data_IF_988431254036
#
_entry.id   IF_988431254036
#
_cell.length_a   1.000
_cell.length_b   1.000
_cell.length_c   1.000
_cell.angle_alpha   90.00
_cell.angle_beta   90.00
_cell.angle_gamma   90.00
#
_symmetry.space_group_name_H-M   'P 1'
#
loop_
_entity.id
_entity.type
_entity.pdbx_description
1 polymer ?
#
# COMPACT_ATOMS: atom_id res chain seq x y z
N UNK A 1 -13.53 -6.91 62.16
CA UNK A 1 -14.71 -6.09 62.92
C UNK A 1 -15.72 -6.46 62.32
N UNK A 2 -16.84 -6.53 63.32
CA UNK A 2 -18.28 -7.39 62.45
C UNK A 2 -18.60 -6.30 61.40
N UNK A 3 -18.60 -7.01 60.04
CA UNK A 3 -19.89 -6.40 59.59
C UNK A 3 -20.95 -5.31 59.87
N UNK A 4 -21.31 -4.21 59.31
CA UNK A 4 -22.77 -3.11 59.63
C UNK A 4 -23.47 -3.36 58.94
N UNK A 5 -23.32 -4.27 57.34
CA UNK A 5 -24.40 -4.05 56.42
C UNK A 5 -24.80 -5.77 56.31
N UNK A 6 -24.25 -5.98 56.85
CA UNK A 6 -24.53 -7.96 56.40
C UNK A 6 -25.50 -8.66 56.24
N UNK A 7 -26.51 -8.29 57.50
CA UNK A 7 -27.61 -8.36 57.68
C UNK A 7 -29.23 -7.53 57.71
N UNK A 8 -30.33 -8.04 57.06
CA UNK A 8 -31.23 -6.43 56.65
C UNK A 8 -31.64 -6.31 57.88
N UNK A 9 -31.80 -7.12 59.58
CA UNK A 9 -31.83 -6.43 60.14
C UNK A 9 -30.96 -4.97 60.64
N UNK A 10 -29.53 -5.14 60.47
CA UNK A 10 -28.58 -4.13 60.78
C UNK A 10 -28.75 -3.24 59.81
N UNK A 11 -29.04 -3.49 58.28
CA UNK A 11 -29.24 -2.97 57.61
C UNK A 11 -30.24 -1.40 57.71
N UNK A 12 -31.13 -2.56 58.16
CA UNK A 12 -32.76 -1.22 58.59
C UNK A 12 -32.26 -0.30 59.44
N UNK A 13 -31.32 -0.39 60.82
CA UNK A 13 -31.14 0.01 61.88
C UNK A 13 -29.95 1.70 61.08
N UNK A 14 -29.38 1.71 59.78
CA UNK A 14 -29.00 2.66 59.39
C UNK A 14 -29.53 3.89 58.73
N UNK A 15 -29.35 5.25 59.32
CA UNK A 15 -30.33 6.21 59.23
C UNK A 15 -30.18 6.15 57.53
N UNK A 16 -31.23 7.22 56.81
CA UNK A 16 -31.55 7.71 55.99
C UNK A 16 -30.27 8.88 55.20
N UNK A 17 -29.47 8.40 54.86
CA UNK A 17 -28.08 9.37 54.27
C UNK A 17 -27.25 9.42 53.11
N UNK A 18 -27.33 10.71 52.90
CA UNK A 18 -26.97 10.63 50.95
C UNK A 18 -25.58 9.39 51.11
N UNK A 19 -24.69 9.61 52.30
CA UNK A 19 -23.36 8.48 51.90
C UNK A 19 -23.58 7.29 52.57
N UNK A 20 -23.06 6.30 51.95
CA UNK A 20 -23.44 4.99 51.70
C UNK A 20 -22.43 4.52 53.06
N UNK A 21 -22.70 3.57 53.84
CA UNK A 21 -22.34 2.11 54.44
C UNK A 21 -21.39 1.63 53.83
N UNK A 22 -20.05 1.55 54.49
CA UNK A 22 -19.08 1.33 53.24
C UNK A 22 -18.86 -0.20 54.27
N UNK A 23 -18.59 -1.19 53.73
CA UNK A 23 -17.54 -2.60 54.15
C UNK A 23 -16.44 -2.85 53.16
N UNK A 24 -15.28 -3.34 53.65
CA UNK A 24 -14.16 -3.42 52.92
C UNK A 24 -14.45 -5.24 52.87
N UNK A 25 -14.43 -5.26 51.38
CA UNK A 25 -14.48 -7.25 50.97
C UNK A 25 -12.74 -7.37 50.25
N UNK A 26 -12.33 -6.62 49.73
CA UNK A 26 -10.76 -7.16 49.42
C UNK A 26 -9.43 -5.58 49.66
N UNK A 27 -8.46 -5.79 49.48
CA UNK A 27 -7.64 -4.66 49.43
C UNK A 27 -8.11 -3.70 48.26
N UNK A 28 -8.06 -2.25 48.10
CA UNK A 28 -8.48 -1.30 47.24
C UNK A 28 -10.34 -1.53 46.69
N UNK A 29 -11.47 -2.11 47.68
CA UNK A 29 -12.25 -2.88 47.07
C UNK A 29 -13.54 -3.16 48.11
N UNK A 30 -14.69 -2.55 47.69
CA UNK A 30 -15.16 -2.04 48.82
C UNK A 30 -17.21 -1.98 48.93
N UNK A 31 -17.72 -2.86 49.78
CA UNK A 31 -19.37 -3.00 49.07
C UNK A 31 -19.82 -1.91 50.09
N UNK A 32 -20.60 -0.92 49.06
CA UNK A 32 -21.50 0.14 50.19
C UNK A 32 -23.14 -0.27 49.51
N UNK A 33 -24.06 -0.01 50.99
CA UNK A 33 -24.86 0.26 51.41
C UNK A 33 -25.71 2.00 51.16
N UNK A 34 -26.91 1.82 50.64
CA UNK A 34 -27.10 3.10 50.15
C UNK A 34 -28.83 3.20 51.02
N UNK A 35 -29.36 3.46 51.90
CA UNK A 35 -30.25 3.80 52.13
C UNK A 35 -31.35 5.33 51.84
N UNK A 36 -32.23 5.34 50.73
CA UNK A 36 -32.72 6.78 50.45
C UNK A 36 -34.60 6.32 51.41
N UNK A 37 -35.48 7.06 51.30
CA UNK A 37 -36.52 7.22 51.13
C UNK A 37 -36.98 6.38 50.07
N UNK A 38 -36.66 6.58 48.97
CA UNK A 38 -37.34 5.68 47.86
C UNK A 38 -36.68 4.19 47.30
N UNK A 39 -35.40 3.94 47.62
CA UNK A 39 -34.33 2.94 47.62
C UNK A 39 -33.97 2.33 47.99
N UNK A 40 -33.28 1.05 48.77
CA UNK A 40 -32.36 0.85 49.13
C UNK A 40 -31.04 0.00 48.00
N UNK A 41 -29.57 0.54 47.51
CA UNK A 41 -29.13 0.09 46.82
C UNK A 41 -27.62 -0.12 46.99
N UNK A 42 -27.23 -1.20 46.38
CA UNK A 42 -25.98 -1.72 46.52
C UNK A 42 -24.79 -1.02 45.75
N UNK A 43 -23.80 -0.59 46.18
CA UNK A 43 -23.52 -0.15 45.41
C UNK A 43 -21.65 -1.06 45.46
N UNK A 44 -20.05 -0.59 44.42
CA UNK A 44 -19.22 -0.85 44.59
C UNK A 44 -18.66 0.00 44.74
N UNK A 45 -17.19 -0.03 45.11
CA UNK A 45 -16.42 1.75 45.45
C UNK A 45 -15.06 0.50 44.81
N UNK A 46 -13.92 0.56 44.17
CA UNK A 46 -12.70 0.22 43.66
C UNK A 46 -12.02 0.81 43.19
N UNK A 47 -10.79 0.46 43.35
CA UNK A 47 -9.62 1.64 43.12
C UNK A 47 -9.24 1.80 41.50
N UNK A 48 -9.44 2.82 41.03
CA UNK A 48 -9.26 2.76 39.48
C UNK A 48 -7.88 2.80 39.11
N UNK A 49 -7.66 1.93 38.27
CA UNK A 49 -6.57 1.23 37.99
C UNK A 49 -5.93 2.60 36.63
N UNK A 50 -7.11 3.59 36.36
CA UNK A 50 -6.42 4.86 35.35
C UNK A 50 -6.38 6.17 36.30
N UNK A 51 -6.19 5.71 37.64
CA UNK A 51 -6.33 7.41 38.62
C UNK A 51 -4.80 7.68 38.62
N UNK A 52 -4.18 9.00 38.46
CA UNK A 52 -2.99 9.80 38.41
C UNK A 52 -2.63 9.74 39.69
N UNK A 53 -1.26 8.75 39.38
CA UNK A 53 -0.30 9.33 40.93
C UNK A 53 -0.83 10.41 41.64
N UNK A 54 -1.05 10.30 42.95
CA UNK A 54 -1.76 11.67 44.06
C UNK A 54 -2.75 11.87 43.53
N UNK A 55 -3.14 11.17 43.10
CA UNK A 55 -5.27 11.85 43.12
C UNK A 55 -5.69 11.96 44.19
N UNK A 56 -6.68 13.12 44.33
CA UNK A 56 -7.06 12.87 45.67
C UNK A 56 -7.97 12.22 46.03
N UNK A 57 -9.01 11.65 44.79
CA UNK A 57 -9.82 10.14 44.75
C UNK A 57 -9.66 8.90 44.16
N UNK A 58 -8.58 8.13 44.59
CA UNK A 58 -8.25 6.93 43.41
C UNK A 58 -9.63 6.16 43.46
N UNK A 59 -10.78 6.19 44.45
CA UNK A 59 -11.69 5.60 43.66
C UNK A 59 -12.73 6.24 43.07
N UNK A 60 -13.36 4.66 41.87
CA UNK A 60 -14.59 4.95 41.23
C UNK A 60 -15.79 4.10 42.00
N UNK A 61 -16.56 4.88 41.87
CA UNK A 61 -17.78 4.34 42.38
C UNK A 61 -18.88 4.23 41.52
N UNK A 62 -19.55 2.91 41.70
CA UNK A 62 -20.58 2.28 40.97
C UNK A 62 -22.14 1.86 41.84
N UNK A 63 -23.46 2.34 41.21
CA UNK A 63 -24.54 1.64 41.83
C UNK A 63 -24.83 0.27 41.06
N UNK A 64 -24.67 -0.57 41.76
CA UNK A 64 -25.27 -1.89 40.32
C UNK A 64 -26.16 -2.92 40.67
N UNK A 65 -27.29 -2.49 41.83
CA UNK A 65 -28.34 -3.47 42.41
C UNK A 65 -28.96 -2.68 43.23
N UNK A 66 -30.13 -3.48 43.63
CA UNK A 66 -31.53 -2.95 44.78
C UNK A 66 -31.18 -4.25 45.57
N UNK A 67 -31.30 -3.99 47.39
CA UNK A 67 -31.16 -4.40 48.21
C UNK A 67 -32.53 -5.42 48.19
N UNK A 68 -32.22 -6.53 49.09
CA UNK A 68 -33.24 -7.54 49.14
C UNK A 68 -33.95 -7.19 50.80
N UNK A 69 -33.88 -5.52 50.70
CA UNK A 69 -34.40 -4.91 52.49
C UNK A 69 -36.18 -4.88 52.00
N UNK A 70 -36.86 -5.24 52.52
CA UNK A 70 -38.35 -5.42 52.40
C UNK A 70 -39.40 -5.93 51.38
N UNK A 71 -38.74 -5.88 50.06
CA UNK A 71 -39.23 -6.27 48.97
C UNK A 71 -38.21 -7.36 47.95
N UNK A 72 -38.83 -8.78 48.22
CA UNK A 72 -38.24 -9.27 47.76
C UNK A 72 -38.85 -9.80 46.16
N UNK A 73 -37.82 -8.67 45.14
CA UNK A 73 -38.20 -8.83 43.85
C UNK A 73 -37.12 -9.72 43.11
N UNK A 74 -37.21 -10.53 41.92
CA UNK A 74 -36.18 -11.75 41.38
C UNK A 74 -34.71 -10.84 41.24
N UNK A 75 -34.92 -9.38 41.26
CA UNK A 75 -34.06 -8.64 40.84
C UNK A 75 -33.07 -8.07 41.83
N UNK A 76 -33.75 -8.51 43.42
CA UNK A 76 -32.76 -7.69 44.39
C UNK A 76 -31.69 -8.68 45.04
N UNK A 77 -30.92 -8.37 45.58
CA UNK A 77 -29.52 -8.67 45.88
C UNK A 77 -29.22 -8.75 47.61
N UNK A 78 -29.08 -9.63 47.69
CA UNK A 78 -28.56 -10.10 49.19
C UNK A 78 -27.21 -9.78 49.49
N UNK A 79 -26.95 -10.04 50.54
CA UNK A 79 -25.39 -9.39 50.81
C UNK A 79 -24.31 -10.25 50.60
N UNK A 80 -24.44 -11.55 50.64
CA UNK A 80 -23.35 -12.60 49.59
C UNK A 80 -23.54 -12.15 48.14
N UNK A 81 -24.33 -12.62 47.49
CA UNK A 81 -24.99 -12.44 46.18
C UNK A 81 -24.17 -10.76 45.40
N UNK A 82 -24.53 -9.65 46.30
CA UNK A 82 -23.94 -8.40 45.94
C UNK A 82 -22.30 -8.24 46.17
N UNK A 83 -22.05 -8.78 47.27
CA UNK A 83 -20.35 -9.03 47.58
C UNK A 83 -19.57 -9.52 46.41
N UNK A 84 -19.94 -10.56 45.83
CA UNK A 84 -19.55 -11.79 44.76
C UNK A 84 -19.14 -10.99 43.35
N UNK A 85 -20.90 -10.43 43.46
CA UNK A 85 -21.33 -9.49 41.81
C UNK A 85 -20.33 -7.87 42.23
N UNK A 86 -19.66 -7.39 43.21
CA UNK A 86 -18.95 -6.17 43.94
C UNK A 86 -17.50 -6.58 43.18
N UNK A 87 -17.24 -7.74 43.65
CA UNK A 87 -15.77 -8.29 43.28
C UNK A 87 -16.04 -8.64 42.07
N UNK A 88 -16.74 -8.96 41.27
CA UNK A 88 -16.77 -9.35 39.41
C UNK A 88 -16.46 -8.10 39.11
N UNK A 89 -16.96 -7.18 39.57
CA UNK A 89 -17.43 -5.53 39.12
C UNK A 89 -15.99 -5.30 39.10
N UNK A 90 -15.63 -4.84 40.15
CA UNK A 90 -14.10 -4.81 40.46
C UNK A 90 -13.04 -5.38 39.80
N UNK A 91 -12.85 -6.81 39.44
CA UNK A 91 -12.21 -7.48 38.61
C UNK A 91 -12.49 -7.34 37.28
N UNK A 92 -13.25 -7.12 36.97
CA UNK A 92 -13.76 -6.52 35.42
C UNK A 92 -13.22 -5.27 34.98
N UNK A 93 -12.88 -4.36 36.40
CA UNK A 93 -12.63 -3.01 35.80
C UNK A 93 -11.42 -2.93 35.88
N UNK A 94 -10.49 -4.26 37.19
CA UNK A 94 -9.06 -3.76 36.97
C UNK A 94 -7.89 -4.01 35.79
N UNK A 95 -9.03 -4.46 35.00
CA UNK A 95 -7.96 -4.00 33.43
C UNK A 95 -7.98 -3.12 32.92
N UNK A 96 -6.86 -2.36 32.64
CA UNK A 96 -6.50 -0.99 32.51
C UNK A 96 -7.84 -0.72 31.55
N UNK A 97 -8.95 -0.27 31.53
CA UNK A 97 -9.42 0.40 30.79
C UNK A 97 -8.80 1.34 29.98
N UNK A 98 -8.66 1.19 28.24
CA UNK A 98 -7.27 1.95 27.31
C UNK A 98 -8.81 3.23 27.43
N UNK A 99 -9.10 4.06 28.67
CA UNK A 99 -10.35 5.09 28.48
C UNK A 99 -9.35 6.98 28.30
N UNK A 100 -8.15 6.81 27.94
CA UNK A 100 -7.60 7.87 27.28
C UNK A 100 -7.32 7.15 25.34
N UNK A 101 -7.60 6.15 24.60
CA UNK A 101 -7.66 5.49 23.68
C UNK A 101 -8.38 5.29 23.15
N UNK A 102 -8.94 6.30 22.30
CA UNK A 102 -9.88 6.74 21.01
C UNK A 102 -10.42 4.67 20.56
N UNK A 103 -11.73 4.14 20.02
CA UNK A 103 -11.82 3.21 19.96
C UNK A 103 -10.96 2.47 18.56
N UNK A 104 -10.87 1.50 18.47
CA UNK A 104 -9.77 1.01 17.28
C UNK A 104 -10.53 0.69 16.23
N UNK A 105 -11.05 1.25 15.12
CA UNK A 105 -12.30 1.17 14.07
C UNK A 105 -11.57 0.89 13.02
N UNK A 106 -11.87 0.54 11.87
CA UNK A 106 -11.43 0.49 10.64
C UNK A 106 -10.87 1.68 9.55
N UNK A 107 -11.83 3.00 10.32
CA UNK A 107 -11.38 4.47 10.12
C UNK A 107 -9.63 4.58 10.58
N UNK A 108 -9.83 4.15 11.60
CA UNK A 108 -8.31 4.57 12.28
C UNK A 108 -7.12 3.53 11.76
N UNK A 109 -7.51 2.27 11.50
CA UNK A 109 -6.54 1.51 10.69
C UNK A 109 -6.24 1.73 9.37
N UNK A 110 -6.94 2.19 8.59
CA UNK A 110 -7.23 2.64 7.17
C UNK A 110 -6.05 3.97 7.10
N UNK A 111 -6.63 4.83 8.00
CA UNK A 111 -5.57 6.40 8.39
C UNK A 111 -4.61 6.29 8.65
N UNK A 112 -3.73 5.24 9.48
CA UNK A 112 -2.80 5.02 9.96
C UNK A 112 -2.05 4.62 8.82
N UNK A 113 -2.39 3.26 7.87
CA UNK A 113 -1.69 3.06 6.72
C UNK A 113 -1.54 3.62 6.04
N UNK A 114 -2.97 4.61 5.66
CA UNK A 114 -2.46 5.57 4.58
C UNK A 114 -1.57 6.81 5.31
N UNK A 115 -0.95 7.13 6.28
CA UNK A 115 -0.30 7.98 6.91
C UNK A 115 1.35 7.21 6.76
N UNK A 116 1.25 5.87 6.63
CA UNK A 116 2.54 4.87 6.70
C UNK A 116 2.87 4.75 5.48
N UNK A 117 2.20 4.84 4.01
CA UNK A 117 2.37 4.39 2.92
C UNK A 117 2.50 6.26 2.44
N UNK A 118 1.93 7.20 2.68
CA UNK A 118 2.65 8.49 2.23
C UNK A 118 4.06 8.91 2.75
N UNK A 119 3.77 8.39 3.96
CA UNK A 119 5.55 8.83 4.48
C UNK A 119 6.34 8.05 3.61
N UNK A 120 6.28 6.90 3.24
CA UNK A 120 7.07 5.95 2.27
C UNK A 120 7.39 6.35 0.95
N UNK A 121 5.77 7.04 0.43
CA UNK A 121 6.49 7.56 -0.85
C UNK A 121 6.75 8.87 -0.81
N UNK A 122 6.43 10.15 -0.09
CA UNK A 122 7.07 11.21 0.57
C UNK A 122 8.80 10.47 0.66
N UNK A 123 9.16 9.78 1.47
CA UNK A 123 11.06 9.56 1.18
C UNK A 123 11.46 9.17 0.17
N UNK A 124 10.70 8.13 -0.73
CA UNK A 124 10.93 7.57 -1.87
C UNK A 124 11.07 8.68 -3.29
N UNK A 125 10.18 9.31 -3.43
CA UNK A 125 10.01 10.40 -4.37
C UNK A 125 10.73 11.93 -3.78
N UNK A 126 10.68 12.11 -2.71
CA UNK A 126 11.41 13.64 -2.41
C UNK A 126 10.16 14.77 -2.82
N UNK A 127 9.32 14.58 -2.16
CA UNK A 127 8.19 15.95 -2.58
C UNK A 127 7.46 15.94 -1.13
N UNK A 128 6.82 17.17 -1.10
CA UNK A 128 6.14 17.17 -0.25
C UNK A 128 4.69 16.75 -0.33
N UNK A 129 3.36 16.39 0.52
CA UNK A 129 2.00 15.98 0.35
C UNK A 129 1.88 15.25 -0.95
N UNK A 130 2.30 14.28 -0.77
CA UNK A 130 2.04 12.87 -2.13
C UNK A 130 1.29 12.18 -0.75
N UNK A 131 -0.26 12.10 -1.39
CA UNK A 131 -1.24 10.97 -1.92
C UNK A 131 -0.68 9.90 -2.58
N UNK A 132 -0.43 8.64 -2.31
CA UNK A 132 -0.53 7.10 -2.27
C UNK A 132 -1.65 6.90 -3.16
N UNK A 133 -1.45 6.20 -3.73
CA UNK A 133 -2.61 4.89 -4.52
C UNK A 133 -3.52 4.20 -4.05
N UNK A 134 -2.97 3.78 -2.78
CA UNK A 134 -3.50 3.50 -1.54
C UNK A 134 -4.21 4.46 -0.69
N UNK A 135 -4.05 5.61 -0.77
CA UNK A 135 -4.86 6.64 0.19
C UNK A 135 -6.23 7.00 -0.80
N UNK A 136 -5.82 6.79 -2.34
CA UNK A 136 -6.99 7.22 -2.67
C UNK A 136 -7.94 6.91 -3.36
N UNK A 137 -7.87 5.11 -3.03
CA UNK A 137 -8.74 4.21 -3.38
C UNK A 137 -9.47 4.26 -1.43
N UNK A 138 -8.77 3.46 -0.55
CA UNK A 138 -9.02 3.38 0.21
C UNK A 138 -10.01 4.87 0.58
N UNK A 139 -9.12 6.56 1.00
CA UNK A 139 -10.68 6.88 1.03
C UNK A 139 -11.79 7.77 -0.18
N UNK A 140 -11.80 7.07 -0.98
CA UNK A 140 -12.91 6.85 -2.11
C UNK A 140 -13.83 5.83 -2.03
N UNK A 141 -13.58 4.16 -1.73
CA UNK A 141 -14.36 3.41 -1.36
C UNK A 141 -14.50 2.94 0.40
N UNK A 142 -13.51 3.04 1.16
CA UNK A 142 -13.49 2.38 2.45
C UNK A 142 -14.06 3.51 3.69
N UNK A 143 -13.32 4.64 3.49
CA UNK A 143 -13.77 5.52 4.49
C UNK A 143 -14.87 6.56 4.27
N UNK A 144 -15.25 6.49 3.15
CA UNK A 144 -16.62 6.81 2.66
C UNK A 144 -17.72 6.26 2.92
N UNK A 145 -17.20 4.74 3.59
CA UNK A 145 -18.60 3.76 3.64
C UNK A 145 -18.79 4.49 5.05
N UNK A 146 -19.53 5.03 6.19
CA UNK A 146 -19.84 5.05 7.30
C UNK A 146 -20.25 3.97 7.92
N UNK A 147 -20.89 2.64 6.95
CA UNK A 147 -21.04 1.57 7.88
C UNK A 147 -19.82 0.59 7.73
N UNK A 148 -18.64 0.52 7.40
CA UNK A 148 -17.80 -0.12 7.52
C UNK A 148 -16.35 0.44 8.56
N UNK A 149 -16.68 1.89 8.07
CA UNK A 149 -15.85 2.73 8.66
C UNK A 149 -16.06 2.66 9.81
N UNK A 150 -16.59 2.78 10.34
CA UNK A 150 -16.83 3.12 11.80
C UNK A 150 -17.13 1.82 12.63
N UNK A 151 -17.04 0.87 11.83
CA UNK A 151 -17.11 -0.68 12.82
C UNK A 151 -15.59 -0.78 13.87
N UNK A 152 -16.01 -1.13 14.90
CA UNK A 152 -14.80 -1.77 15.35
C UNK A 152 -14.33 -2.99 14.97
N UNK A 153 -12.95 -2.79 14.88
CA UNK A 153 -11.79 -3.60 14.92
C UNK A 153 -12.10 -5.65 14.91
N UNK A 154 -12.42 -5.40 16.25
CA UNK A 154 -13.07 -6.35 17.22
C UNK A 154 -14.17 -6.81 16.31
N UNK A 155 -15.58 -6.32 15.72
CA UNK A 155 -16.61 -6.42 15.43
C UNK A 155 -16.52 -6.49 13.42
N UNK A 156 -15.16 -6.44 13.28
CA UNK A 156 -15.30 -6.93 11.45
C UNK A 156 -15.25 -8.25 11.10
N UNK A 157 -16.13 -8.72 10.86
CA UNK A 157 -16.10 -10.10 10.26
C UNK A 157 -16.28 -10.48 8.42
N UNK A 158 -15.75 -11.65 8.31
CA UNK A 158 -15.79 -11.83 6.95
C UNK A 158 -17.07 -11.95 6.02
N UNK A 159 -18.17 -11.97 6.75
CA UNK A 159 -19.23 -11.80 5.85
C UNK A 159 -19.81 -9.92 6.02
N UNK A 160 -19.05 -9.38 6.49
CA UNK A 160 -19.65 -7.52 6.68
C UNK A 160 -18.56 -7.62 5.21
N UNK A 161 -17.17 -7.78 5.03
CA UNK A 161 -16.03 -7.30 4.78
C UNK A 161 -16.60 -8.05 2.91
N UNK A 162 -17.45 -9.03 2.94
CA UNK A 162 -17.68 -9.89 1.60
C UNK A 162 -18.88 -8.94 1.30
N UNK A 163 -19.96 -8.75 1.74
CA UNK A 163 -21.20 -8.23 1.58
C UNK A 163 -20.77 -6.49 1.13
N UNK A 164 -19.89 -5.76 1.76
CA UNK A 164 -19.38 -4.89 1.59
C UNK A 164 -18.51 -4.92 0.06
N UNK A 165 -18.19 -5.86 -0.34
CA UNK A 165 -17.14 -5.96 -1.62
C UNK A 165 -17.80 -6.14 -2.83
N UNK A 166 -18.80 -6.52 -2.64
CA UNK A 166 -19.68 -7.53 -3.74
C UNK A 166 -19.93 -6.15 -4.08
N UNK A 167 -21.26 -5.02 -2.88
CA UNK A 167 -21.61 -3.55 -3.33
C UNK A 167 -20.78 -2.77 -3.87
N UNK A 168 -19.47 -2.95 -3.80
CA UNK A 168 -18.70 -1.98 -4.18
C UNK A 168 -18.52 -1.61 -6.08
N UNK A 169 -19.56 -1.00 -6.29
CA UNK A 169 -19.18 -0.78 -8.12
C UNK A 169 -17.80 -0.42 -8.85
N UNK A 170 -17.15 -1.60 -9.16
CA UNK A 170 -15.50 -0.93 -9.23
C UNK A 170 -15.21 -2.49 -10.35
N UNK A 171 -14.87 -2.38 -10.99
CA UNK A 171 -14.25 -3.24 -12.21
C UNK A 171 -12.90 -4.63 -11.21
N UNK A 172 -13.40 -5.38 -11.43
CA UNK A 172 -12.63 -7.05 -10.57
C UNK A 172 -11.22 -6.51 -10.36
N UNK A 173 -10.25 -6.10 -11.86
CA UNK A 173 -9.20 -5.84 -11.12
C UNK A 173 -8.75 -4.68 -10.26
N UNK A 174 -9.78 -3.83 -10.27
CA UNK A 174 -9.84 -2.64 -8.94
C UNK A 174 -10.17 -3.22 -7.66
N UNK A 175 -11.38 -3.77 -7.21
CA UNK A 175 -11.59 -4.44 -6.35
C UNK A 175 -11.05 -4.97 -6.05
N UNK A 176 -9.97 -6.25 -6.40
CA UNK A 176 -8.93 -6.85 -6.20
C UNK A 176 -7.75 -5.78 -5.02
N UNK A 177 -7.51 -5.11 -6.22
CA UNK A 177 -6.65 -3.86 -5.39
C UNK A 177 -6.86 -3.01 -4.12
N UNK A 178 -7.88 -2.66 -4.68
CA UNK A 178 -8.73 -2.26 -2.89
C UNK A 178 -9.12 -3.38 -1.86
N UNK A 179 -9.49 -4.06 -2.03
CA UNK A 179 -9.40 -5.33 -1.01
C UNK A 179 -7.84 -5.88 -0.60
N UNK A 180 -6.64 -5.84 -1.68
CA UNK A 180 -5.80 -5.85 -1.17
C UNK A 180 -4.58 -4.60 -0.01
N UNK A 181 -4.70 -3.50 -0.56
CA UNK A 181 -5.25 -2.35 0.54
C UNK A 181 -5.58 -2.17 1.75
N UNK A 182 -7.03 -2.71 1.75
CA UNK A 182 -7.43 -2.74 2.71
C UNK A 182 -6.83 -4.06 3.98
N UNK A 183 -6.83 -4.77 3.07
CA UNK A 183 -6.26 -6.12 4.06
C UNK A 183 -4.94 -5.50 4.40
N UNK A 184 -3.83 -5.08 4.08
CA UNK A 184 -2.37 -4.64 4.16
C UNK A 184 -2.93 -3.40 5.53
N UNK A 185 -3.95 -2.58 5.37
CA UNK A 185 -4.33 -2.02 6.50
C UNK A 185 -4.79 -2.84 7.19
N UNK A 186 -5.67 -3.35 7.66
CA UNK A 186 -6.54 -3.87 8.50
C UNK A 186 -4.91 -5.31 9.46
N UNK A 187 -4.23 -6.06 8.91
CA UNK A 187 -3.43 -6.24 9.17
C UNK A 187 -2.28 -5.66 10.36
N UNK A 188 -1.57 -4.25 9.39
CA UNK A 188 -1.39 -3.52 10.46
C UNK A 188 -1.75 -3.14 11.38
N UNK A 189 -2.86 -2.76 11.80
CA UNK A 189 -3.30 -2.78 12.86
C UNK A 189 -3.68 -3.97 14.12
N UNK A 190 -4.16 -5.11 13.40
CA UNK A 190 -4.11 -6.41 13.64
C UNK A 190 -3.41 -7.05 14.72
N UNK A 191 -2.14 -6.42 13.90
CA UNK A 191 -0.54 -7.57 14.35
C UNK A 191 -0.28 -6.53 15.70
N UNK A 192 -0.20 -4.93 16.11
CA UNK A 192 -0.52 -4.39 16.74
C UNK A 192 -1.14 -4.75 18.27
N UNK A 193 -2.93 -5.05 17.75
CA UNK A 193 -3.67 -5.41 18.60
C UNK A 193 -4.26 -6.54 18.86
N UNK A 194 -3.09 -7.61 18.37
CA UNK A 194 -3.77 -8.82 18.03
C UNK A 194 -4.03 -9.13 19.67
N UNK A 195 -3.52 -9.20 20.76
CA UNK A 195 -4.12 -9.74 22.02
C UNK A 195 -5.66 -8.68 22.33
N UNK A 196 -6.05 -8.75 21.62
CA UNK A 196 -7.70 -7.89 21.64
C UNK A 196 -8.27 -8.05 20.73
N UNK A 197 -7.68 -9.35 19.86
CA UNK A 197 -8.66 -9.53 18.91
C UNK A 197 -8.88 -11.16 19.06
N UNK A 198 -9.66 -11.78 18.18
CA UNK A 198 -9.60 -13.42 18.26
C UNK A 198 -8.94 -13.75 17.51
N UNK A 199 -8.38 -15.17 18.30
CA UNK A 199 -7.05 -15.89 17.24
C UNK A 199 -7.21 -16.18 15.95
N UNK A 200 -8.45 -16.22 14.98
CA UNK A 200 -9.03 -16.65 14.19
C UNK A 200 -9.22 -15.34 12.76
N UNK A 201 -9.34 -14.14 14.25
CA UNK A 201 -9.73 -12.62 13.03
C UNK A 201 -8.93 -12.34 11.71
N UNK A 202 -7.39 -12.84 11.99
CA UNK A 202 -6.32 -12.27 11.48
C UNK A 202 -6.63 -13.21 9.94
N UNK A 203 -7.08 -14.89 10.37
CA UNK A 203 -6.80 -15.32 9.12
C UNK A 203 -8.26 -15.33 8.21
N UNK A 204 -9.68 -15.03 9.17
CA UNK A 204 -11.17 -14.41 8.74
C UNK A 204 -10.64 -13.48 7.75
N UNK A 205 -10.31 -12.47 7.86
CA UNK A 205 -10.02 -11.15 6.88
C UNK A 205 -9.52 -10.89 6.08
N UNK A 206 -8.22 -12.00 6.16
CA UNK A 206 -7.42 -11.99 4.88
C UNK A 206 -8.13 -13.04 4.41
N UNK A 207 -8.81 -13.83 4.36
CA UNK A 207 -9.87 -14.95 3.10
C UNK A 207 -10.77 -13.61 2.67
N UNK A 208 -11.60 -12.84 3.29
CA UNK A 208 -12.56 -12.37 3.02
C UNK A 208 -12.26 -11.52 2.01
N UNK A 209 -10.51 -10.79 2.10
CA UNK A 209 -10.11 -9.41 1.25
C UNK A 209 -9.27 -10.11 0.30
N UNK A 210 -9.13 -11.85 0.24
CA UNK A 210 -8.78 -12.05 -0.82
C UNK A 210 -9.22 -13.04 -2.47
N UNK A 211 -8.94 -11.69 -3.05
CA UNK A 211 -9.57 -11.40 -4.30
C UNK A 211 -8.92 -12.24 -5.37
N UNK A 212 -9.78 -13.20 -6.20
CA UNK A 212 -8.91 -14.17 -7.35
C UNK A 212 -9.39 -13.17 -8.61
N UNK A 213 -8.69 -13.03 -9.62
CA UNK A 213 -9.23 -12.04 -10.75
C UNK A 213 -8.63 -13.61 -11.83
N UNK A 214 -9.53 -14.06 -12.12
CA UNK A 214 -9.63 -14.89 -13.30
C UNK A 214 -9.95 -14.25 -14.68
N UNK A 215 -10.56 -12.87 -14.44
CA UNK A 215 -10.30 -12.22 -15.66
C UNK A 215 -9.25 -12.02 -16.88
N UNK A 216 -8.98 -12.90 -17.79
CA UNK A 216 -7.89 -12.82 -18.51
C UNK A 216 -7.72 -10.81 -19.16
N UNK A 217 -7.08 -11.41 -19.55
CA UNK A 217 -6.29 -9.23 -18.94
C UNK A 217 -6.71 -8.71 -20.24
N UNK A 218 -7.35 -8.06 -20.46
CA UNK A 218 -8.38 -7.84 -21.77
C UNK A 218 -7.72 -7.11 -22.60
N UNK A 219 -6.39 -6.64 -22.81
CA UNK A 219 -5.27 -5.62 -23.61
C UNK A 219 -4.37 -6.62 -23.87
N UNK A 220 -4.30 -6.67 -25.09
CA UNK A 220 -3.37 -7.57 -26.00
C UNK A 220 -1.88 -6.66 -26.25
N UNK A 221 -1.00 -7.40 -25.94
CA UNK A 221 0.20 -6.82 -25.89
C UNK A 221 0.33 -6.58 -27.57
N UNK A 222 0.63 -5.07 -26.94
CA UNK A 222 1.39 -4.34 -27.76
C UNK A 222 2.64 -4.83 -28.12
N UNK A 223 2.89 -5.16 -29.79
CA UNK A 223 4.08 -5.25 -30.23
C UNK A 223 4.07 -4.03 -31.27
N UNK A 224 5.26 -3.37 -31.61
CA UNK A 224 5.38 -2.53 -32.55
C UNK A 224 6.88 -3.20 -33.08
N UNK A 225 6.44 -2.80 -34.62
CA UNK A 225 7.85 -3.31 -35.64
C UNK A 225 8.63 -2.01 -35.51
N UNK A 226 10.10 -2.73 -36.02
CA UNK A 226 11.18 -1.57 -36.11
C UNK A 226 10.81 -0.54 -36.74
N UNK A 227 10.24 -0.24 -37.58
CA UNK A 227 9.85 1.04 -38.58
C UNK A 227 8.81 1.80 -37.94
N UNK A 228 7.99 1.08 -37.15
CA UNK A 228 7.02 1.83 -36.26
C UNK A 228 7.35 2.29 -34.87
N UNK A 229 8.39 2.01 -34.31
CA UNK A 229 9.47 2.50 -33.20
C UNK A 229 10.06 3.57 -34.03
N UNK A 230 11.02 3.55 -35.02
CA UNK A 230 11.46 4.63 -35.35
C UNK A 230 10.64 5.54 -36.13
N UNK A 231 9.19 5.23 -36.37
CA UNK A 231 8.18 6.26 -36.89
C UNK A 231 7.98 7.13 -35.49
N UNK A 232 7.66 6.59 -34.48
CA UNK A 232 7.26 7.14 -33.52
C UNK A 232 8.69 7.80 -32.91
N UNK A 233 9.76 7.88 -32.86
CA UNK A 233 10.87 8.54 -32.27
C UNK A 233 11.48 9.29 -33.27
N UNK A 234 11.13 9.51 -34.74
CA UNK A 234 10.92 10.72 -35.23
C UNK A 234 9.74 11.61 -35.15
N UNK A 235 8.84 11.26 -34.90
CA UNK A 235 7.29 11.89 -34.49
C UNK A 235 7.82 12.88 -33.19
N UNK A 236 8.39 11.87 -32.16
CA UNK A 236 8.76 12.65 -31.08
C UNK A 236 10.07 13.63 -31.36
N UNK A 237 11.13 13.41 -32.17
CA UNK A 237 11.96 14.62 -32.37
C UNK A 237 10.99 15.55 -32.81
N UNK A 238 10.08 15.71 -34.06
CA UNK A 238 9.33 16.88 -34.35
C UNK A 238 8.79 17.63 -33.23
N UNK A 239 8.01 16.49 -32.46
CA UNK A 239 6.53 17.41 -31.42
C UNK A 239 7.79 17.99 -30.35
N UNK A 240 9.07 17.09 -29.73
CA UNK A 240 10.11 17.95 -29.23
C UNK A 240 10.65 19.24 -29.47
N UNK A 241 10.75 19.44 -30.90
CA UNK A 241 10.96 20.62 -31.64
C UNK A 241 10.06 21.87 -31.76
N UNK A 242 8.82 21.25 -31.72
CA UNK A 242 7.47 21.72 -31.95
C UNK A 242 7.09 22.58 -30.36
N UNK A 243 7.51 21.72 -29.48
CA UNK A 243 6.64 22.13 -28.26
C UNK A 243 8.10 22.51 -27.18
N UNK A 244 9.15 23.02 -27.55
CA UNK A 244 10.07 23.50 -26.71
C UNK A 244 10.71 22.48 -25.78
N UNK A 245 11.02 21.35 -26.18
CA UNK A 245 11.10 20.40 -25.18
C UNK A 245 13.03 20.27 -25.18
N UNK A 246 13.64 21.27 -26.06
CA UNK A 246 15.31 21.17 -25.91
C UNK A 246 15.61 19.30 -26.23
N UNK A 247 15.13 18.86 -26.97
CA UNK A 247 15.12 17.31 -27.11
C UNK A 247 14.95 16.38 -25.87
N UNK A 248 14.37 16.79 -24.30
CA UNK A 248 13.96 16.23 -23.72
C UNK A 248 13.25 15.11 -23.69
N UNK A 249 12.19 15.25 -24.42
CA UNK A 249 11.02 14.21 -25.34
C UNK A 249 11.90 13.46 -25.98
N UNK A 250 12.46 13.55 -26.82
CA UNK A 250 13.20 12.46 -27.39
C UNK A 250 14.53 11.70 -26.95
N UNK A 251 14.99 12.30 -26.15
CA UNK A 251 16.13 11.35 -25.39
C UNK A 251 15.46 10.47 -24.51
N UNK A 252 13.96 10.58 -23.89
CA UNK A 252 13.17 9.79 -23.03
C UNK A 252 12.55 8.69 -24.04
N UNK A 253 12.44 9.09 -25.16
CA UNK A 253 11.44 8.38 -25.94
C UNK A 253 12.91 6.95 -26.57
N UNK A 254 13.96 8.15 -26.76
CA UNK A 254 15.24 6.42 -27.33
C UNK A 254 15.40 5.76 -26.10
N UNK A 255 15.30 6.53 -24.89
CA UNK A 255 15.95 6.20 -24.10
C UNK A 255 15.14 4.58 -23.39
N UNK A 256 13.32 4.78 -23.31
CA UNK A 256 12.89 3.43 -23.37
C UNK A 256 12.88 2.65 -24.66
N UNK A 257 12.94 3.33 -25.49
CA UNK A 257 12.70 2.23 -27.08
C UNK A 257 14.39 1.53 -27.00
N UNK A 258 15.21 2.12 -26.81
CA UNK A 258 17.11 1.27 -26.83
C UNK A 258 17.13 0.49 -25.90
N UNK A 259 16.48 1.00 -24.33
CA UNK A 259 16.91 -0.02 -23.38
C UNK A 259 15.68 -1.07 -22.94
N UNK A 260 14.36 -0.96 -23.82
CA UNK A 260 13.25 -1.32 -22.90
C UNK A 260 12.80 -1.52 -21.59
N UNK A 261 13.74 -0.75 -20.67
CA UNK A 261 13.39 -0.28 -19.53
C UNK A 261 11.98 0.63 -18.94
N UNK A 262 11.20 0.22 -17.86
CA UNK A 262 10.17 1.00 -17.54
C UNK A 262 10.36 2.18 -17.18
N UNK A 263 9.60 3.55 -17.85
CA UNK A 263 9.54 4.99 -17.31
C UNK A 263 10.39 5.39 -16.31
N UNK A 264 9.75 4.39 -15.45
CA UNK A 264 10.60 5.17 -13.78
C UNK A 264 11.37 4.77 -13.22
N UNK A 265 12.17 3.56 -14.53
CA UNK A 265 13.23 3.16 -14.35
C UNK A 265 14.51 4.12 -15.29
N UNK A 266 13.87 4.42 -16.42
CA UNK A 266 14.67 5.50 -17.20
C UNK A 266 14.83 6.90 -16.63
N UNK A 267 13.70 7.58 -16.07
CA UNK A 267 13.58 8.73 -14.92
C UNK A 267 14.74 8.62 -14.00
N UNK A 268 15.49 7.43 -13.52
CA UNK A 268 16.57 7.76 -12.48
C UNK A 268 17.43 6.64 -13.18
N UNK A 269 17.96 6.94 -14.21
CA UNK A 269 18.92 6.52 -14.74
C UNK A 269 20.19 7.65 -14.25
N UNK A 270 21.61 7.46 -13.79
CA UNK A 270 22.17 8.87 -13.76
C UNK A 270 23.15 8.64 -14.70
N UNK A 271 24.14 10.09 -14.79
CA UNK A 271 24.77 10.04 -15.98
C UNK A 271 26.06 9.09 -15.96
N UNK A 272 26.70 9.15 -14.75
CA UNK A 272 27.23 7.74 -14.54
C UNK A 272 27.34 6.41 -15.07
N UNK A 273 26.07 6.76 -14.89
CA UNK A 273 25.36 5.09 -15.36
C UNK A 273 25.79 4.71 -17.35
N UNK A 274 25.62 6.04 -17.75
CA UNK A 274 26.07 5.93 -19.39
C UNK A 274 27.43 6.21 -19.75
N UNK A 275 27.90 5.08 -20.13
CA UNK A 275 29.33 5.04 -20.30
C UNK A 275 29.82 3.95 -21.87
N UNK A 276 30.84 4.28 -22.09
CA UNK A 276 31.70 3.22 -23.50
C UNK A 276 32.77 2.45 -22.89
N UNK A 277 32.31 1.05 -22.99
CA UNK A 277 33.12 0.36 -22.60
C UNK A 277 33.74 -0.71 -23.41
N UNK A 278 35.11 -0.97 -23.54
CA UNK A 278 35.74 -1.55 -24.72
C UNK A 278 35.76 -3.02 -24.27
N UNK A 279 35.72 -3.89 -25.09
CA UNK A 279 35.49 -5.30 -24.92
C UNK A 279 36.21 -6.03 -26.52
N UNK A 280 36.73 -6.75 -26.13
CA UNK A 280 37.21 -8.02 -26.98
C UNK A 280 36.45 -9.03 -27.51
N UNK A 281 36.07 -8.82 -28.54
CA UNK A 281 34.72 -10.04 -29.48
C UNK A 281 35.51 -11.33 -28.70
N UNK A 282 34.92 -12.42 -28.13
CA UNK A 282 35.62 -13.71 -27.97
C UNK A 282 35.09 -14.77 -29.23
N UNK A 283 34.57 -14.41 -29.88
CA UNK A 283 34.47 -14.94 -31.16
C UNK A 283 35.46 -14.39 -32.31
N UNK A 284 35.42 -13.25 -32.21
CA UNK A 284 36.10 -12.65 -33.81
C UNK A 284 37.68 -12.36 -33.51
N UNK A 285 37.94 -11.86 -32.06
CA UNK A 285 39.38 -11.47 -31.25
C UNK A 285 39.27 -10.11 -31.73
N UNK A 286 38.31 -8.48 -32.38
CA UNK A 286 38.84 -7.97 -32.85
C UNK A 286 37.71 -6.84 -31.45
N UNK A 287 38.86 -5.72 -31.36
CA UNK A 287 38.43 -4.42 -30.42
C UNK A 287 37.03 -3.96 -30.66
N UNK A 288 36.05 -4.69 -29.83
CA UNK A 288 34.62 -3.69 -29.88
C UNK A 288 34.28 -2.72 -28.80
N UNK A 289 33.73 -1.58 -28.91
CA UNK A 289 33.43 -0.73 -27.91
C UNK A 289 31.97 -0.62 -27.34
N UNK A 290 31.61 -1.20 -26.82
CA UNK A 290 30.31 -1.27 -26.28
C UNK A 290 29.79 0.01 -25.70
N UNK A 291 28.56 0.90 -26.25
CA UNK A 291 27.82 1.56 -25.57
C UNK A 291 26.59 1.11 -24.86
N UNK A 292 26.98 1.39 -23.23
CA UNK A 292 26.63 0.79 -22.12
C UNK A 292 25.43 1.28 -21.08
N UNK A 293 24.48 1.59 -20.82
CA UNK A 293 23.33 1.88 -19.99
C UNK A 293 23.21 1.08 -18.76
N UNK A 294 23.19 1.40 -18.04
CA UNK A 294 23.36 0.98 -16.57
C UNK A 294 21.90 1.32 -15.69
N UNK A 295 21.13 0.25 -16.05
CA UNK A 295 19.24 0.60 -15.72
C UNK A 295 19.07 0.36 -14.12
N UNK A 296 18.92 1.46 -13.41
CA UNK A 296 18.25 1.00 -11.70
C UNK A 296 17.10 -0.05 -11.74
N UNK A 297 17.30 -0.98 -10.80
CA UNK A 297 16.12 -1.97 -10.50
C UNK A 297 15.13 -1.17 -10.03
N UNK A 298 13.95 -2.12 -10.70
CA UNK A 298 12.49 -1.18 -10.50
C UNK A 298 12.44 -1.29 -8.31
N UNK A 299 11.52 -0.07 -8.18
CA UNK A 299 11.22 -0.06 -6.95
C UNK A 299 10.35 -1.05 -6.22
N UNK A 300 10.17 -2.82 -6.67
CA UNK A 300 9.31 -3.65 -6.26
C UNK A 300 10.11 -4.58 -5.06
N UNK A 301 8.77 -4.64 -4.07
CA UNK A 301 9.44 -5.50 -3.05
C UNK A 301 9.14 -4.43 -1.51
N UNK A 302 9.10 -5.59 -0.75
CA UNK A 302 9.00 -5.08 1.02
C UNK A 302 10.85 -4.86 1.01
N UNK A 303 11.22 -3.86 1.61
CA UNK A 303 12.48 -3.17 2.53
C UNK A 303 13.87 -3.70 1.92
N UNK A 304 14.81 -3.31 1.92
CA UNK A 304 16.03 -2.96 2.45
C UNK A 304 17.09 -3.59 1.45
N UNK A 305 17.29 -4.67 0.45
CA UNK A 305 17.98 -4.76 -0.61
C UNK A 305 17.99 -4.00 -2.13
N UNK A 306 19.38 -3.08 -2.27
CA UNK A 306 19.31 -2.30 -3.59
C UNK A 306 19.44 -3.23 -4.33
N UNK A 307 18.74 -4.10 -5.24
CA UNK A 307 18.78 -4.87 -6.57
C UNK A 307 20.04 -3.60 -7.61
N UNK A 308 21.09 -4.59 -7.62
CA UNK A 308 22.05 -3.83 -8.50
C UNK A 308 21.24 -3.47 -9.52
N UNK A 309 22.03 -2.50 -10.49
CA UNK A 309 21.69 -1.53 -11.85
C UNK A 309 21.77 -3.17 -12.83
N UNK A 310 21.05 -3.44 -13.90
CA UNK A 310 21.09 -4.14 -15.12
C UNK A 310 21.91 -3.58 -15.79
N UNK A 311 22.97 -3.73 -16.61
CA UNK A 311 23.98 -3.36 -18.02
C UNK A 311 22.71 -3.89 -18.91
N UNK A 312 22.68 -2.30 -19.65
CA UNK A 312 22.09 -2.85 -21.28
C UNK A 312 23.35 -2.40 -22.26
N UNK A 313 23.32 -3.23 -23.47
CA UNK A 313 24.30 -2.41 -24.83
C UNK A 313 23.30 -1.80 -25.72
N UNK A 314 23.56 -0.64 -26.00
CA UNK A 314 22.53 0.20 -26.96
C UNK A 314 23.61 0.54 -27.91
N UNK A 315 22.58 0.56 -28.88
CA UNK A 315 23.39 1.07 -30.54
C UNK A 315 24.11 2.70 -30.60
N UNK A 316 25.16 2.68 -30.65
CA UNK A 316 25.80 3.84 -30.76
C UNK A 316 25.14 5.15 -30.77
N UNK A 317 24.43 5.48 -32.07
CA UNK A 317 23.56 6.49 -32.50
C UNK A 317 22.64 6.91 -31.66
N UNK A 318 22.23 5.71 -30.72
CA UNK A 318 21.15 5.93 -29.57
C UNK A 318 21.59 6.50 -28.79
N UNK A 319 22.93 5.73 -28.16
CA UNK A 319 23.70 6.02 -26.88
C UNK A 319 24.05 7.83 -27.49
N UNK A 320 24.91 8.50 -28.20
CA UNK A 320 24.93 9.59 -28.91
C UNK A 320 23.82 10.39 -28.38
N UNK A 321 22.46 10.16 -28.59
CA UNK A 321 21.20 11.09 -28.58
C UNK A 321 21.60 11.04 -27.17
N UNK A 322 21.37 10.06 -26.11
CA UNK A 322 20.59 10.23 -24.97
C UNK A 322 22.03 10.85 -24.05
N UNK A 323 23.24 10.99 -24.54
CA UNK A 323 24.08 12.02 -24.02
C UNK A 323 24.30 13.11 -24.36
N UNK A 324 23.49 13.35 -25.25
CA UNK A 324 24.02 14.76 -25.86
C UNK A 324 22.94 16.04 -25.25
N UNK A 325 22.18 15.93 -24.10
CA UNK A 325 21.43 16.37 -23.30
C UNK A 325 22.45 17.05 -22.66
N UNK A 326 21.71 18.72 -21.99
CA UNK A 326 22.80 19.26 -21.04
C UNK A 326 23.77 18.39 -20.10
N UNK A 327 24.87 18.58 -19.78
CA UNK A 327 25.42 17.64 -18.40
C UNK A 327 24.73 18.17 -17.05
N UNK A 328 24.21 17.05 -16.16
CA UNK A 328 23.89 16.98 -14.86
C UNK A 328 24.71 17.25 -14.09
N UNK A 329 26.10 16.35 -14.07
CA UNK A 329 26.74 15.72 -13.32
C UNK A 329 26.18 14.34 -13.19
N UNK A 330 27.66 13.76 -12.46
CA UNK A 330 27.76 12.33 -12.57
C UNK A 330 26.96 11.31 -11.81
N UNK A 331 26.46 11.89 -10.80
CA UNK A 331 25.54 11.21 -9.59
C UNK A 331 24.20 12.02 -9.57
N UNK A 332 23.76 12.80 -11.17
CA UNK A 332 23.05 13.25 -11.07
C UNK A 332 21.88 12.78 -12.39
N UNK A 333 20.42 12.74 -12.61
CA UNK A 333 19.87 11.68 -14.01
C UNK A 333 20.28 12.31 -15.15
N UNK A 334 20.63 11.55 -15.68
CA UNK A 334 20.67 11.90 -17.42
C UNK A 334 20.07 11.84 -18.21
N UNK A 335 18.83 11.73 -17.76
CA UNK A 335 17.84 12.57 -18.82
C UNK A 335 16.47 13.71 -17.21
N UNK A 336 16.56 14.82 -17.51
CA UNK A 336 15.81 16.01 -17.04
C UNK A 336 14.79 16.41 -17.73
N UNK A 337 14.28 17.44 -17.46
CA UNK A 337 13.16 18.20 -18.45
C UNK A 337 12.74 20.01 -17.46
N UNK A 338 12.35 20.44 -18.69
CA UNK A 338 11.89 21.97 -18.25
C UNK A 338 11.02 21.59 -17.20
N UNK A 339 10.75 22.28 -15.70
CA UNK A 339 9.51 22.17 -15.11
C UNK A 339 8.89 23.24 -15.32
N UNK A 340 7.59 23.63 -15.35
CA UNK A 340 6.76 24.67 -15.49
C UNK A 340 6.07 24.89 -14.00
N UNK A 341 6.53 26.03 -13.97
CA UNK A 341 6.04 26.45 -12.44
C UNK A 341 5.10 27.63 -12.42
N UNK A 342 3.68 27.66 -11.61
CA UNK A 342 2.83 28.21 -11.49
C UNK A 342 3.08 29.63 -10.94
N UNK A 343 2.58 30.54 -11.66
CA UNK A 343 2.91 31.82 -11.16
C UNK A 343 1.80 32.56 -10.40
N UNK A 344 1.08 32.23 -10.97
CA UNK A 344 -0.68 32.03 -10.14
C UNK A 344 -1.48 31.67 -11.40
N UNK A 345 -2.60 31.32 -10.96
CA UNK A 345 -3.97 30.23 -11.44
C UNK A 345 -4.08 30.52 -12.70
N UNK A 346 -3.43 29.18 -13.69
CA UNK A 346 -3.78 28.88 -15.15
C UNK A 346 -2.37 29.99 -15.31
N UNK A 347 -1.46 30.40 -15.35
CA UNK A 347 -0.40 31.65 -15.62
C UNK A 347 0.91 30.35 -15.52
N UNK A 348 1.93 29.94 -16.05
CA UNK A 348 2.76 28.83 -15.79
C UNK A 348 3.99 29.81 -17.30
N UNK A 349 5.04 29.28 -15.92
CA UNK A 349 6.61 30.17 -16.64
C UNK A 349 7.30 28.68 -16.55
N UNK A 350 7.82 28.78 -17.61
CA UNK A 350 9.43 27.98 -17.67
C UNK A 350 10.03 27.86 -16.55
N UNK A 351 10.43 27.39 -15.14
CA UNK A 351 11.06 27.38 -14.35
C UNK A 351 12.32 26.10 -14.52
N UNK A 352 13.08 25.71 -13.24
CA UNK A 352 14.50 25.17 -13.14
C UNK A 352 14.15 23.86 -13.97
N UNK A 353 14.63 23.04 -14.44
CA UNK A 353 15.30 21.82 -14.67
C UNK A 353 14.90 20.92 -13.80
N UNK A 354 14.17 19.47 -13.93
CA UNK A 354 13.97 18.73 -13.01
C UNK A 354 13.88 16.93 -13.75
N UNK A 355 14.12 16.62 -13.03
CA UNK A 355 13.70 14.77 -13.77
C UNK A 355 12.04 14.42 -13.82
N UNK A 356 12.03 13.77 -14.08
CA UNK A 356 10.59 12.89 -14.52
C UNK A 356 10.60 12.04 -13.46
N UNK A 357 9.24 12.81 -13.46
CA UNK A 357 8.37 11.92 -11.89
C UNK A 357 7.07 10.96 -12.42
N UNK A 358 6.09 11.13 -13.39
CA UNK A 358 5.35 10.02 -13.46
C UNK A 358 5.19 9.86 -15.03
N UNK A 359 5.18 9.24 -15.32
CA UNK A 359 4.00 8.81 -17.04
C UNK A 359 3.51 9.38 -17.47
N UNK A 360 2.57 9.79 -16.85
CA UNK A 360 1.44 10.90 -17.23
C UNK A 360 1.96 12.46 -17.64
N UNK A 361 3.23 12.99 -17.64
CA UNK A 361 3.52 14.21 -18.05
C UNK A 361 4.13 13.80 -19.06
N UNK A 362 4.40 12.87 -20.18
CA UNK A 362 4.27 12.70 -21.27
C UNK A 362 2.96 11.93 -21.83
N UNK A 363 1.65 11.92 -21.20
CA UNK A 363 0.44 11.49 -22.00
C UNK A 363 -0.08 12.37 -23.13
N UNK A 364 -0.17 13.35 -22.62
CA UNK A 364 0.05 14.06 -24.00
C UNK A 364 0.75 14.56 -25.32
N UNK A 365 2.42 14.40 -25.05
CA UNK A 365 2.92 14.89 -26.34
C UNK A 365 2.73 13.30 -26.75
N UNK A 366 2.85 11.92 -25.69
CA UNK A 366 2.88 10.53 -26.55
C UNK A 366 1.51 10.60 -27.19
N UNK A 367 -0.23 11.30 -27.34
CA UNK A 367 -0.81 11.34 -28.34
C UNK A 367 -0.64 11.67 -29.33
N UNK A 368 0.48 12.94 -29.64
CA UNK A 368 0.76 13.36 -30.44
C UNK A 368 1.41 12.75 -31.45
N UNK A 369 2.65 11.85 -30.66
CA UNK A 369 3.23 11.06 -31.42
C UNK A 369 2.79 9.98 -32.09
N UNK A 370 1.59 8.79 -31.42
CA UNK A 370 0.75 7.99 -32.04
C UNK A 370 0.21 8.69 -33.45
N UNK A 371 -0.12 9.62 -33.07
CA UNK A 371 -0.79 10.40 -34.58
C UNK A 371 -0.31 10.81 -35.65
N UNK A 372 0.86 11.45 -34.96
CA UNK A 372 2.03 11.38 -36.08
C UNK A 372 2.87 10.57 -36.78
N UNK A 373 2.96 9.62 -36.10
CA UNK A 373 3.74 8.19 -36.32
C UNK A 373 2.50 7.11 -37.23
N UNK A 374 1.27 7.61 -37.03
CA UNK A 374 0.29 6.67 -36.93
C UNK A 374 0.04 5.51 -36.94
N UNK A 375 0.17 5.49 -35.34
CA UNK A 375 0.35 4.56 -34.91
C UNK A 375 -1.46 3.67 -34.18
N UNK A 376 -2.13 2.64 -33.80
CA UNK A 376 -3.09 2.25 -33.68
C UNK A 376 -2.59 3.51 -31.94
N UNK A 377 -4.70 3.88 -32.20
CA UNK A 377 -4.59 5.14 -30.87
C UNK A 377 -4.43 4.32 -29.58
N UNK A 378 -4.65 3.27 -29.11
CA UNK A 378 -4.35 2.84 -28.13
C UNK A 378 -3.41 2.10 -27.62
N UNK A 379 -2.23 2.47 -28.74
CA UNK A 379 -0.53 2.41 -28.31
C UNK A 379 -0.36 2.94 -26.77
N UNK A 380 0.54 2.63 -26.38
CA UNK A 380 0.78 3.28 -25.17
C UNK A 380 2.55 3.10 -25.30
N UNK A 381 3.28 4.16 -24.38
CA UNK A 381 4.94 4.05 -24.88
C UNK A 381 5.62 2.82 -23.97
N UNK A 382 4.77 1.76 -23.12
CA UNK A 382 5.04 0.54 -22.38
C UNK A 382 5.04 -0.50 -23.67
N UNK A 383 4.46 -0.42 -25.27
CA UNK A 383 4.83 -0.70 -26.15
C UNK A 383 6.23 -1.43 -26.69
N UNK A 384 7.17 -0.17 -26.33
CA UNK A 384 8.45 -0.08 -26.45
C UNK A 384 8.93 -1.42 -25.66
N UNK A 385 8.91 -1.43 -24.78
CA UNK A 385 9.25 -2.61 -23.58
C UNK A 385 8.91 -3.96 -23.97
N UNK A 386 7.46 -4.04 -24.80
CA UNK A 386 7.14 -5.52 -25.14
C UNK A 386 7.65 -5.87 -26.47
N UNK A 387 7.87 -4.64 -27.13
CA UNK A 387 8.42 -4.75 -28.76
C UNK A 387 10.44 -5.26 -28.05
N UNK A 388 10.66 -4.73 -27.43
CA UNK A 388 12.20 -5.17 -26.74
C UNK A 388 12.06 -6.46 -26.38
N UNK A 389 11.08 -7.00 -25.41
CA UNK A 389 10.95 -8.15 -24.78
C UNK A 389 10.99 -9.28 -25.97
N UNK A 390 10.18 -9.21 -27.00
CA UNK A 390 9.43 -10.22 -28.11
C UNK A 390 10.50 -9.94 -29.13
N UNK A 391 11.28 -8.82 -29.32
CA UNK A 391 12.43 -8.87 -30.58
C UNK A 391 13.78 -9.56 -30.11
N UNK A 392 13.72 -9.77 -28.21
CA UNK A 392 14.70 -10.37 -27.63
C UNK A 392 15.02 -11.76 -28.00
N UNK A 393 13.49 -12.59 -27.81
CA UNK A 393 13.06 -13.80 -27.36
C UNK A 393 13.26 -14.25 -28.89
N UNK A 394 12.58 -13.65 -30.35
CA UNK A 394 12.76 -13.71 -31.48
C UNK A 394 14.35 -14.22 -31.71
N UNK A 395 14.88 -13.33 -31.45
CA UNK A 395 16.74 -13.38 -31.50
C UNK A 395 17.22 -14.62 -30.92
N UNK A 396 16.36 -15.30 -30.04
CA UNK A 396 16.55 -16.62 -29.57
C UNK A 396 17.33 -16.47 -28.32
N UNK A 397 17.16 -15.01 -27.57
CA UNK A 397 17.87 -14.81 -26.14
C UNK A 397 17.16 -15.76 -25.11
N UNK A 398 17.29 -16.50 -24.12
CA UNK A 398 17.33 -17.32 -23.05
C UNK A 398 16.86 -16.55 -22.44
N UNK A 399 15.16 -17.32 -21.69
CA UNK A 399 14.14 -16.84 -21.18
C UNK A 399 14.35 -15.80 -19.75
N UNK A 400 15.40 -16.36 -19.08
CA UNK A 400 15.95 -15.87 -18.06
C UNK A 400 17.01 -14.89 -18.26
N UNK A 401 17.47 -14.72 -19.27
CA UNK A 401 18.28 -13.41 -19.72
C UNK A 401 17.65 -12.60 -19.96
N UNK A 402 16.47 -12.52 -20.98
CA UNK A 402 15.34 -11.60 -21.54
C UNK A 402 14.70 -11.12 -19.84
N UNK A 403 14.34 -11.87 -18.92
CA UNK A 403 13.62 -11.63 -17.82
C UNK A 403 14.29 -10.89 -16.73
N UNK A 404 16.10 -11.23 -16.73
CA UNK A 404 16.96 -10.27 -15.97
C UNK A 404 17.13 -8.76 -16.62
N UNK A 405 16.99 -8.98 -18.23
CA UNK A 405 17.25 -7.94 -18.62
C UNK A 405 15.82 -7.00 -18.96
N UNK A 406 14.78 -7.41 -18.08
CA UNK A 406 13.74 -6.56 -17.95
C UNK A 406 13.08 -6.24 -16.81
N UNK A 407 13.76 -6.50 -15.53
CA UNK A 407 13.64 -6.79 -14.24
C UNK A 407 12.65 -7.44 -14.24
N UNK A 408 11.98 -8.49 -14.65
CA UNK A 408 10.68 -9.50 -14.47
C UNK A 408 11.13 -10.51 -14.37
N UNK A 409 9.86 -11.99 -14.02
CA UNK A 409 10.24 -12.69 -13.69
C UNK A 409 9.98 -13.96 -14.63
N UNK A 410 10.75 -15.61 -14.97
CA UNK A 410 10.63 -15.91 -15.64
C UNK A 410 9.42 -16.18 -15.95
N UNK A 411 8.29 -16.79 -15.22
CA UNK A 411 7.21 -17.33 -14.80
C UNK A 411 6.42 -16.16 -16.04
N UNK A 412 6.44 -14.69 -15.31
CA UNK A 412 5.35 -13.55 -16.32
C UNK A 412 6.46 -13.21 -17.71
N UNK A 413 7.61 -13.86 -18.28
CA UNK A 413 7.52 -13.61 -19.96
C UNK A 413 6.81 -15.02 -20.14
N UNK A 414 7.00 -15.91 -19.73
CA UNK A 414 6.25 -17.69 -19.87
C UNK A 414 4.65 -16.98 -20.30
N UNK A 415 3.85 -16.35 -19.30
CA UNK A 415 3.00 -16.51 -19.13
C UNK A 415 2.20 -15.25 -19.74
N UNK A 416 2.58 -14.27 -20.49
CA UNK A 416 2.64 -12.59 -20.77
C UNK A 416 2.85 -13.12 -22.94
N UNK A 417 4.53 -13.58 -23.12
CA UNK A 417 5.02 -13.29 -24.53
C UNK A 417 4.47 -15.50 -24.86
N UNK A 418 4.22 -16.29 -24.23
CA UNK A 418 4.46 -17.47 -24.41
C UNK A 418 4.33 -17.82 -25.77
N UNK A 419 3.52 -17.45 -26.55
CA UNK A 419 3.24 -17.35 -28.22
C UNK A 419 4.17 -16.49 -28.89
N UNK A 420 5.10 -16.01 -29.02
CA UNK A 420 6.41 -15.78 -29.33
C UNK A 420 7.43 -15.99 -29.25
N UNK A 421 7.39 -17.07 -27.95
CA UNK A 421 8.36 -18.30 -27.65
C UNK A 421 8.39 -19.13 -28.43
N UNK A 422 6.73 -19.95 -28.43
CA UNK A 422 6.61 -20.93 -29.41
C UNK A 422 7.15 -20.57 -30.76
N UNK A 423 6.73 -19.46 -31.10
CA UNK A 423 7.12 -19.20 -33.15
C UNK A 423 8.66 -18.95 -32.82
N UNK A 424 9.50 -18.31 -32.32
CA UNK A 424 10.82 -18.33 -32.72
C UNK A 424 11.88 -19.62 -32.28
N UNK A 425 11.11 -20.66 -31.54
CA UNK A 425 11.91 -21.69 -31.41
C UNK A 425 11.35 -23.03 -32.24
N UNK A 426 10.81 -22.68 -33.44
CA UNK A 426 10.66 -23.18 -34.39
C UNK A 426 11.85 -22.98 -35.78
N UNK A 427 11.98 -21.48 -35.94
CA UNK A 427 13.15 -21.34 -36.72
C UNK A 427 14.09 -21.93 -36.08
N UNK A 428 14.29 -21.63 -34.90
CA UNK A 428 15.85 -22.35 -33.89
C UNK A 428 16.21 -23.99 -33.93
N UNK A 429 14.95 -24.37 -33.85
CA UNK A 429 15.01 -26.37 -33.73
C UNK A 429 15.50 -26.18 -35.58
N UNK A 430 14.83 -25.56 -35.95
CA UNK A 430 15.19 -25.94 -37.92
C UNK A 430 16.04 -25.90 -37.96
N UNK A 431 16.77 -24.20 -37.67
CA UNK A 431 18.16 -24.11 -37.93
C UNK A 431 19.77 -24.58 -37.16
N UNK A 432 19.39 -25.65 -36.07
CA UNK A 432 19.84 -26.21 -35.24
C UNK A 432 19.63 -28.13 -35.32
N UNK A 433 18.87 -28.86 -36.45
CA UNK A 433 18.59 -29.78 -37.01
C UNK A 433 19.55 -30.31 -37.76
N UNK A 434 20.13 -31.26 -37.92
CA UNK A 434 21.25 -32.04 -38.95
C UNK A 434 20.75 -32.92 -39.64
N UNK A 435 20.18 -33.03 -41.11
CA UNK A 435 20.46 -34.07 -41.83
C UNK A 435 21.12 -35.48 -41.65
N UNK A 436 19.95 -36.21 -41.15
CA UNK A 436 21.20 -37.57 -41.03
C UNK A 436 20.32 -38.59 -42.02
N UNK A 437 19.98 -38.15 -42.74
CA UNK A 437 19.84 -38.82 -44.37
C UNK A 437 21.22 -39.04 -44.89
N UNK A 438 21.68 -40.31 -45.35
CA UNK A 438 22.91 -40.24 -46.39
C UNK A 438 22.57 -40.42 -47.49
#
# INVERSE_FOLDING_TARGET
MASKIDTPAKRNKLPIAKKPAWERLAPGVFLGYRKSLEARKWLVRYQDPDAPKGASNPYRMQVFANADDAHVSDEALSFKRASAEALKLAEAASVPSAKGALPITVRRSVEEYIAVRNARDQRVKGRDDIRSDADTRLSRHVLSDVNLCDTLLKDTTRERLLEWLDNVPLKAATKKRLAGDLKAALRLTGDKHAKSLAATWMAEISGALTVQNDEPNSRDIQVLADHQIKAALRAAKEIDGEGGWDGDLHRLMVALAATGARFSQVARIDRKDAFKQRRVNRRTGVDATDCVIMVPASRKGKSGKVEPSTKRIVMASDFEILISGPYTGPDRPLLERWKNEELSPTVWTRGGRATWYHASEIARPWRQIVERARLPRHVVPYAFRHSSIVRQLQAGLPVTLVAALHDTSPLMIQKHYGAFIVDASDDIIAASTVSVAE
#
